data_IF_698858685270
#
_entry.id   IF_698858685270
#
_cell.length_a   1.000
_cell.length_b   1.000
_cell.length_c   1.000
_cell.angle_alpha   90.00
_cell.angle_beta   90.00
_cell.angle_gamma   90.00
#
_symmetry.space_group_name_H-M   'P 1'
#
loop_
_entity.id
_entity.type
_entity.pdbx_description
1 polymer ?
#
# COMPACT_ATOMS: atom_id res chain seq x y z
N UNK A 1 -4.39 29.00 -3.50
CA UNK A 1 -3.31 28.50 -3.88
C UNK A 1 -3.71 27.24 -4.83
N UNK A 2 -2.72 26.64 -5.88
CA UNK A 2 -2.47 25.64 -6.36
C UNK A 2 -1.39 25.48 -6.48
N UNK A 3 -1.40 23.80 -7.33
CA UNK A 3 -0.23 23.30 -7.63
C UNK A 3 -0.01 22.93 -8.85
N UNK A 4 1.28 23.44 -9.49
CA UNK A 4 1.39 22.68 -10.99
C UNK A 4 2.38 21.87 -10.86
N UNK A 5 1.70 21.06 -11.64
CA UNK A 5 2.09 19.54 -12.06
C UNK A 5 2.39 19.21 -13.35
N UNK A 6 3.67 18.48 -13.98
CA UNK A 6 3.97 18.15 -15.33
C UNK A 6 2.58 16.84 -15.57
N UNK A 7 2.27 17.32 -16.86
CA UNK A 7 1.10 16.51 -17.65
C UNK A 7 1.59 15.64 -18.55
N UNK A 8 1.50 14.12 -17.92
CA UNK A 8 1.46 13.38 -18.82
C UNK A 8 0.76 12.33 -19.99
N UNK A 9 0.99 12.35 -20.91
CA UNK A 9 -0.31 11.70 -22.10
C UNK A 9 -0.22 10.31 -21.74
N UNK A 10 -0.56 9.87 -21.79
CA UNK A 10 -1.18 8.32 -22.01
C UNK A 10 -2.66 8.02 -21.33
N UNK A 11 -2.63 6.34 -21.07
CA UNK A 11 -4.11 5.67 -20.53
C UNK A 11 -3.23 5.25 -19.21
N UNK A 12 -4.09 5.42 -17.99
CA UNK A 12 -3.27 4.32 -16.62
C UNK A 12 -3.14 3.15 -17.46
N UNK A 13 -2.23 2.43 -16.15
CA UNK A 13 -1.92 1.26 -16.27
C UNK A 13 -3.55 -0.08 -16.01
N UNK A 14 -4.55 0.72 -15.38
CA UNK A 14 -5.75 0.06 -15.56
C UNK A 14 -6.61 0.16 -16.13
N UNK A 15 -6.33 0.91 -17.23
CA UNK A 15 -7.26 1.07 -18.33
C UNK A 15 -6.59 0.42 -19.31
N UNK A 16 -5.07 0.20 -19.36
CA UNK A 16 -4.54 -0.92 -20.49
C UNK A 16 -5.12 -2.17 -19.67
N UNK A 17 -5.15 -2.68 -18.93
CA UNK A 17 -5.48 -3.58 -17.89
C UNK A 17 -6.81 -4.20 -18.22
N UNK A 18 -7.55 -3.05 -17.93
CA UNK A 18 -9.11 -3.53 -18.34
C UNK A 18 -9.57 -3.45 -19.72
N UNK A 19 -8.44 -3.39 -21.02
CA UNK A 19 -8.73 -3.09 -22.09
C UNK A 19 -8.40 -4.57 -22.12
N UNK A 20 -7.80 -5.47 -21.72
CA UNK A 20 -6.95 -6.82 -21.95
C UNK A 20 -5.69 -6.48 -22.49
N UNK A 21 -5.23 -5.60 -22.85
CA UNK A 21 -4.13 -5.59 -23.95
C UNK A 21 -2.67 -5.68 -22.81
N UNK A 22 -2.66 -6.22 -21.46
CA UNK A 22 -1.76 -6.93 -20.16
C UNK A 22 -2.27 -7.33 -19.66
N UNK A 23 -1.86 -9.03 -18.79
CA UNK A 23 -2.32 -9.77 -18.44
C UNK A 23 -2.25 -8.91 -17.42
N UNK A 24 -2.42 -9.84 -15.69
CA UNK A 24 -2.11 -9.85 -14.71
C UNK A 24 -0.61 -9.83 -13.75
N UNK A 25 -0.52 -10.91 -14.68
CA UNK A 25 1.60 -10.94 -14.49
C UNK A 25 2.12 -9.76 -15.18
N UNK A 26 1.36 -9.29 -16.57
CA UNK A 26 2.32 -8.35 -16.82
C UNK A 26 2.38 -6.59 -15.74
N UNK A 27 0.75 -6.30 -15.60
CA UNK A 27 0.77 -5.24 -14.55
C UNK A 27 1.66 -5.86 -12.95
N UNK A 28 1.38 -6.67 -12.41
CA UNK A 28 2.31 -6.98 -11.15
C UNK A 28 3.97 -6.61 -11.43
N UNK A 29 4.44 -7.15 -12.29
CA UNK A 29 5.65 -7.32 -12.60
C UNK A 29 6.13 -5.42 -12.92
N UNK A 30 5.50 -4.75 -13.54
CA UNK A 30 5.59 -3.64 -13.79
C UNK A 30 5.59 -2.23 -12.44
N UNK A 31 4.40 -2.74 -11.88
CA UNK A 31 4.05 -2.41 -10.23
C UNK A 31 5.46 -2.75 -9.24
N UNK A 32 6.01 -3.97 -9.30
CA UNK A 32 6.96 -4.77 -8.73
C UNK A 32 8.37 -3.57 -9.18
N UNK A 33 8.37 -3.46 -10.61
CA UNK A 33 9.67 -2.25 -10.44
C UNK A 33 9.41 -1.05 -10.31
N UNK A 34 7.95 -0.65 -10.43
CA UNK A 34 7.83 1.08 -9.57
C UNK A 34 8.51 1.31 -8.52
N UNK A 35 7.97 -0.16 -7.52
CA UNK A 35 7.74 0.26 -5.98
C UNK A 35 9.41 -0.31 -5.92
N UNK A 36 10.31 -1.06 -6.37
CA UNK A 36 11.72 -0.80 -6.37
C UNK A 36 12.44 0.65 -6.55
N UNK A 37 11.45 0.84 -7.66
CA UNK A 37 12.74 2.47 -7.77
C UNK A 37 12.12 3.65 -6.68
N UNK A 38 10.86 3.01 -6.46
CA UNK A 38 10.56 4.59 -5.38
C UNK A 38 11.12 3.94 -4.05
N UNK A 39 11.71 2.74 -3.21
CA UNK A 39 11.91 2.13 -2.29
C UNK A 39 12.95 2.90 -2.30
N UNK A 40 14.57 2.33 -3.83
CA UNK A 40 15.64 3.05 -4.20
C UNK A 40 16.09 4.79 -4.07
N UNK A 41 14.66 5.52 -4.10
CA UNK A 41 14.68 6.74 -3.95
C UNK A 41 14.97 7.09 -2.42
N UNK A 42 15.81 8.39 -2.27
CA UNK A 42 15.50 9.00 -0.53
C UNK A 42 14.81 10.13 -0.72
N UNK A 43 14.20 9.77 0.34
CA UNK A 43 12.63 10.68 0.66
C UNK A 43 13.11 12.03 0.99
N UNK A 44 12.27 13.00 0.64
CA UNK A 44 12.64 14.03 0.68
C UNK A 44 12.50 14.86 2.40
N UNK A 45 13.56 15.57 2.56
CA UNK A 45 13.19 16.06 4.11
C UNK A 45 11.92 16.00 5.18
N UNK A 46 10.88 16.56 4.15
CA UNK A 46 9.62 16.90 5.05
C UNK A 46 8.93 15.58 4.75
N UNK A 47 9.22 14.79 4.21
CA UNK A 47 8.28 13.66 4.09
C UNK A 47 7.58 13.21 5.65
N UNK A 48 6.62 13.07 5.86
CA UNK A 48 6.39 12.42 6.91
C UNK A 48 6.30 11.05 7.21
N UNK A 49 6.86 10.76 9.05
CA UNK A 49 7.16 9.06 8.89
C UNK A 49 5.72 8.62 9.21
N UNK A 50 5.28 7.48 8.50
CA UNK A 50 4.26 6.74 8.98
C UNK A 50 4.14 6.75 10.30
N UNK A 51 4.96 6.56 11.61
CA UNK A 51 4.20 6.95 12.84
C UNK A 51 3.51 8.37 13.07
N UNK A 52 4.55 9.53 12.43
CA UNK A 52 3.81 10.90 12.73
C UNK A 52 2.48 10.75 12.34
N UNK A 53 2.33 10.58 11.26
CA UNK A 53 1.01 10.43 10.06
C UNK A 53 -0.04 9.64 11.10
N UNK A 54 0.05 8.47 11.04
CA UNK A 54 -0.80 7.58 12.46
C UNK A 54 -1.41 8.45 13.45
N UNK A 55 -0.42 9.04 14.15
CA UNK A 55 -0.40 9.94 15.47
C UNK A 55 -1.50 10.52 15.33
N UNK A 56 -1.17 11.73 14.36
CA UNK A 56 -1.66 12.93 13.43
C UNK A 56 -3.19 12.97 13.30
N UNK A 57 -3.51 11.88 12.91
CA UNK A 57 -5.07 11.34 11.86
C UNK A 57 -5.66 10.67 12.93
N UNK A 58 -4.99 9.93 13.70
CA UNK A 58 -5.91 9.04 14.35
C UNK A 58 -6.63 10.05 15.84
N UNK A 59 -5.90 11.16 16.20
CA UNK A 59 -6.76 12.05 17.00
C UNK A 59 -7.93 12.16 16.63
N UNK A 60 -8.02 12.50 15.31
CA UNK A 60 -9.18 13.37 14.87
C UNK A 60 -10.01 12.45 14.78
N UNK A 61 -9.96 10.97 14.70
CA UNK A 61 -10.43 10.32 13.19
C UNK A 61 -11.61 9.70 14.18
N UNK A 62 -12.95 9.59 13.67
CA UNK A 62 -13.74 8.53 14.15
C UNK A 62 -13.89 6.86 13.54
N UNK A 63 -13.20 6.65 12.31
CA UNK A 63 -12.71 5.57 11.70
C UNK A 63 -12.53 4.60 12.41
N UNK A 64 -11.38 4.70 13.24
CA UNK A 64 -10.20 3.99 14.22
C UNK A 64 -10.90 4.14 15.56
N UNK A 65 -11.24 3.00 16.36
CA UNK A 65 -11.45 3.29 17.91
C UNK A 65 -10.11 3.52 18.28
N UNK A 66 -10.20 4.01 19.32
CA UNK A 66 -9.03 5.08 20.06
C UNK A 66 -7.98 4.09 20.76
N UNK A 67 -8.56 3.04 20.82
CA UNK A 67 -7.82 2.16 21.73
C UNK A 67 -6.73 0.89 20.75
N UNK A 68 -7.99 0.89 19.72
CA UNK A 68 -7.15 0.71 18.56
C UNK A 68 -5.85 1.27 17.90
N UNK A 69 -6.20 2.36 17.75
CA UNK A 69 -5.11 3.64 17.47
C UNK A 69 -3.93 3.78 18.78
N UNK A 70 -4.14 3.22 19.59
CA UNK A 70 -3.29 3.67 20.98
C UNK A 70 -2.61 1.83 20.63
N UNK A 71 -2.73 0.61 20.25
CA UNK A 71 -1.81 -0.60 20.46
C UNK A 71 -1.64 -0.45 18.72
N UNK A 72 -2.14 0.09 17.82
CA UNK A 72 -1.16 0.05 16.54
C UNK A 72 0.50 1.31 17.42
N UNK A 73 -0.19 2.51 17.45
CA UNK A 73 1.25 3.23 17.59
C UNK A 73 1.81 2.26 18.60
N UNK A 74 1.72 1.66 19.59
CA UNK A 74 2.18 0.75 20.27
C UNK A 74 3.49 -0.01 19.40
N UNK A 75 2.58 -1.03 18.68
CA UNK A 75 3.04 -1.67 17.89
C UNK A 75 4.39 -1.20 16.78
N UNK A 76 3.84 0.07 16.27
CA UNK A 76 4.86 0.86 15.44
C UNK A 76 6.31 0.97 16.58
N UNK A 77 6.20 1.58 17.34
CA UNK A 77 7.28 1.84 18.11
C UNK A 77 8.10 0.87 18.33
N UNK A 78 7.27 -0.71 18.50
CA UNK A 78 8.36 -1.75 18.54
C UNK A 78 9.04 -2.22 17.29
N UNK A 79 8.50 -1.43 16.36
CA UNK A 79 8.96 -2.42 15.40
C UNK A 79 9.96 -1.30 14.52
N UNK A 80 10.80 -1.84 13.24
CA UNK A 80 11.77 -0.88 12.84
C UNK A 80 10.99 -0.19 12.12
N UNK A 81 11.88 1.55 12.21
CA UNK A 81 10.46 2.95 11.68
C UNK A 81 11.07 3.21 10.45
N UNK A 82 11.74 2.29 9.51
CA UNK A 82 12.57 2.49 8.47
C UNK A 82 12.08 3.84 7.84
N UNK A 83 12.87 4.02 6.61
CA UNK A 83 13.60 5.55 6.26
C UNK A 83 13.44 5.64 5.09
N UNK A 84 12.99 4.49 4.48
CA UNK A 84 12.55 4.51 2.51
C UNK A 84 11.55 5.30 2.35
N UNK A 85 11.42 5.79 1.00
CA UNK A 85 10.28 6.72 0.34
C UNK A 85 9.04 5.79 -0.03
N UNK A 86 7.92 5.65 0.61
CA UNK A 86 6.86 5.00 0.29
C UNK A 86 6.20 5.78 -0.60
N UNK A 87 4.89 5.37 -1.62
CA UNK A 87 4.39 6.60 -2.60
C UNK A 87 3.30 5.88 -1.50
N UNK A 88 2.80 5.12 -0.86
CA UNK A 88 1.84 4.13 0.21
C UNK A 88 0.00 4.61 -0.43
N UNK A 89 -0.02 4.33 -1.49
CA UNK A 89 -1.18 4.60 -2.80
C UNK A 89 -1.02 3.75 -3.95
N UNK A 90 0.22 3.22 -4.14
CA UNK A 90 0.61 2.84 -5.52
C UNK A 90 0.23 1.81 -6.51
N UNK A 91 -1.08 1.85 -7.23
CA UNK A 91 -2.21 0.79 -7.68
C UNK A 91 -1.70 1.41 -9.40
N UNK A 92 -2.49 0.59 -10.06
CA UNK A 92 -3.06 0.94 -11.35
C UNK A 92 -3.03 1.73 -12.46
N UNK A 93 -4.58 2.66 -11.20
CA UNK A 93 -4.58 3.69 -11.46
C UNK A 93 -3.56 4.90 -11.42
N UNK A 94 -2.61 5.10 -10.68
CA UNK A 94 -1.92 5.96 -10.31
C UNK A 94 -0.76 5.60 -11.00
N UNK A 95 -0.54 4.78 -12.57
CA UNK A 95 0.62 5.12 -12.67
C UNK A 95 0.36 5.14 -14.69
N UNK A 96 0.44 5.96 -15.26
CA UNK A 96 0.52 6.34 -16.97
C UNK A 96 1.41 5.84 -17.80
N UNK A 97 0.91 5.40 -18.66
CA UNK A 97 1.93 4.36 -19.40
C UNK A 97 1.82 5.68 -20.52
N UNK A 98 3.26 6.53 -20.52
CA UNK A 98 3.76 7.04 -21.76
C UNK A 98 4.56 6.33 -23.02
N UNK A 99 5.12 7.22 -23.78
CA UNK A 99 5.60 6.90 -25.09
C UNK A 99 7.27 6.46 -24.17
N UNK A 100 7.70 7.01 -23.31
CA UNK A 100 8.77 7.13 -22.12
C UNK A 100 8.49 6.44 -21.00
N UNK A 101 8.05 5.35 -21.07
CA UNK A 101 7.46 4.31 -19.80
C UNK A 101 6.28 4.74 -18.97
N UNK A 102 6.29 4.11 -17.65
CA UNK A 102 5.50 4.01 -17.29
C UNK A 102 5.98 5.41 -15.79
N UNK A 103 5.09 6.33 -15.68
CA UNK A 103 5.02 7.33 -15.07
C UNK A 103 3.93 7.54 -13.77
N UNK A 104 4.70 7.37 -12.34
CA UNK A 104 3.46 7.88 -11.18
C UNK A 104 3.18 8.72 -10.93
N UNK A 105 2.11 8.66 -10.32
CA UNK A 105 0.96 10.17 -10.49
C UNK A 105 0.40 9.82 -8.67
N UNK A 106 -0.33 11.20 -8.17
CA UNK A 106 -0.68 11.09 -6.98
C UNK A 106 0.00 10.27 -5.07
N UNK A 107 1.06 11.31 -5.34
CA UNK A 107 1.97 11.42 -4.56
C UNK A 107 1.64 11.86 -3.00
N UNK A 108 0.13 12.55 -3.32
CA UNK A 108 -0.90 12.55 -1.55
C UNK A 108 -0.34 11.80 -0.50
N UNK A 109 -0.04 10.97 -0.67
CA UNK A 109 0.25 9.43 0.44
C UNK A 109 0.92 9.32 0.76
N UNK A 110 2.19 9.91 0.33
CA UNK A 110 3.84 9.44 0.05
C UNK A 110 4.11 9.63 1.75
N UNK A 111 4.95 8.84 2.06
CA UNK A 111 5.35 8.88 3.90
C UNK A 111 7.07 8.31 3.81
N UNK A 112 7.24 8.77 4.67
CA UNK A 112 8.33 7.26 5.73
C UNK A 112 7.93 6.63 6.22
N UNK A 113 8.58 5.14 5.23
CA UNK A 113 8.35 3.85 6.11
C UNK A 113 9.54 2.36 5.73
N UNK A 114 9.27 1.28 6.17
CA UNK A 114 9.82 0.72 5.28
C UNK A 114 9.25 0.08 4.15
N UNK A 115 10.09 -0.26 3.33
CA UNK A 115 9.58 -0.82 2.30
C UNK A 115 8.47 -1.38 1.58
N UNK A 116 8.84 -2.62 3.16
CA UNK A 116 7.35 -3.95 2.86
C UNK A 116 5.98 -3.07 3.32
N UNK A 117 6.00 -1.81 3.84
CA UNK A 117 4.62 -1.43 4.17
C UNK A 117 4.08 -1.35 2.49
N UNK A 118 4.38 -0.42 1.58
CA UNK A 118 3.70 -0.54 0.50
C UNK A 118 3.11 -1.64 -0.31
N UNK A 119 4.64 -2.92 0.12
CA UNK A 119 4.29 -3.94 -0.96
C UNK A 119 2.95 -4.81 0.57
N UNK A 120 3.04 -4.63 1.67
CA UNK A 120 1.88 -5.23 2.21
C UNK A 120 1.02 -4.37 2.21
N UNK A 121 0.53 -2.86 1.89
CA UNK A 121 -0.75 -2.10 1.35
C UNK A 121 -1.21 -2.40 0.17
N UNK A 122 -0.43 -2.72 -0.93
CA UNK A 122 -0.66 -3.78 -2.12
C UNK A 122 -1.76 -4.75 -1.78
N UNK A 123 -0.96 -6.02 -1.07
CA UNK A 123 -1.08 -6.66 -0.36
C UNK A 123 -2.86 -6.80 0.18
N UNK A 124 -3.07 -5.91 1.24
CA UNK A 124 -4.58 -5.61 2.13
C UNK A 124 -5.60 -5.53 0.75
N UNK A 125 -5.16 -4.46 -0.03
CA UNK A 125 -5.83 -3.41 -0.64
C UNK A 125 -6.31 -4.84 -1.81
N UNK A 126 -5.38 -5.58 -2.53
CA UNK A 126 -5.54 -6.52 -3.64
C UNK A 126 -6.38 -7.97 -2.93
N UNK A 127 -6.69 -8.41 -1.60
CA UNK A 127 -6.77 -9.81 -1.21
C UNK A 127 -7.86 -9.02 -0.35
N UNK A 128 -7.85 -7.97 1.05
CA UNK A 128 -8.82 -7.67 1.50
C UNK A 128 -9.86 -6.67 1.35
N UNK A 129 -9.71 -5.71 0.02
CA UNK A 129 -11.14 -4.64 -0.08
C UNK A 129 -11.67 -5.05 -0.98
N UNK A 130 -11.55 -6.73 -1.36
CA UNK A 130 -12.21 -6.91 -3.32
C UNK A 130 -13.07 -6.42 -2.92
N UNK A 131 -14.26 -5.95 -3.91
CA UNK A 131 -15.84 -5.98 -3.95
C UNK A 131 -16.21 -7.51 -3.83
N UNK A 132 -17.30 -8.05 -3.19
CA UNK A 132 -17.91 -9.22 -2.90
C UNK A 132 -18.61 -9.97 -3.92
N UNK A 133 -19.14 -8.64 -5.07
CA UNK A 133 -19.29 -9.35 -6.37
C UNK A 133 -18.30 -9.29 -7.86
N UNK A 134 -17.28 -8.77 -7.04
CA UNK A 134 -15.87 -8.71 -8.31
C UNK A 134 -15.55 -10.65 -7.90
N UNK A 135 -14.96 -10.94 -9.36
CA UNK A 135 -14.17 -11.74 -9.38
C UNK A 135 -12.70 -11.31 -8.56
N UNK A 136 -12.10 -12.31 -7.84
CA UNK A 136 -10.94 -11.83 -7.05
C UNK A 136 -9.99 -12.65 -8.19
N UNK A 137 -9.84 -13.34 -8.64
CA UNK A 137 -9.07 -14.11 -9.36
C UNK A 137 -7.39 -12.91 -10.05
N UNK A 138 -8.11 -12.04 -10.68
CA UNK A 138 -7.25 -11.27 -11.75
C UNK A 138 -6.68 -10.17 -10.32
N UNK A 139 -7.07 -9.73 -9.55
CA UNK A 139 -6.18 -9.52 -8.23
C UNK A 139 -5.85 -9.34 -7.48
N UNK A 140 -5.87 -11.26 -7.18
CA UNK A 140 -5.05 -12.08 -6.53
C UNK A 140 -3.33 -12.20 -7.32
N UNK A 141 -3.91 -12.62 -8.84
CA UNK A 141 -2.53 -12.66 -9.80
C UNK A 141 -1.60 -11.37 -10.03
N UNK A 142 -2.34 -10.43 -9.90
CA UNK A 142 -1.77 -8.93 -9.78
C UNK A 142 -0.27 -8.91 -8.51
N UNK A 143 -1.59 -8.93 -7.47
CA UNK A 143 -0.71 -9.30 -6.32
C UNK A 143 0.10 -10.32 -5.93
N UNK A 144 0.37 -11.62 -6.14
CA UNK A 144 1.41 -12.51 -6.36
C UNK A 144 2.28 -11.90 -7.43
N UNK A 145 2.33 -11.70 -8.72
CA UNK A 145 2.98 -10.56 -9.03
C UNK A 145 4.20 -9.62 -8.91
N UNK A 146 3.35 -9.24 -7.95
CA UNK A 146 3.69 -8.16 -7.19
C UNK A 146 5.21 -8.47 -6.36
N UNK A 147 4.44 -9.24 -5.33
CA UNK A 147 5.45 -10.17 -4.48
C UNK A 147 6.02 -10.72 -4.73
N UNK A 148 6.34 -11.52 -6.10
CA UNK A 148 7.50 -12.36 -6.44
C UNK A 148 8.10 -11.84 -7.17
N UNK A 149 8.31 -10.70 -8.07
CA UNK A 149 8.58 -10.03 -9.15
C UNK A 149 9.38 -9.07 -7.73
N UNK A 150 8.85 -8.06 -6.54
CA UNK A 150 9.34 -7.86 -6.13
C UNK A 150 10.63 -8.32 -5.24
N UNK A 151 10.34 -9.64 -4.48
CA UNK A 151 11.39 -10.48 -4.21
C UNK A 151 12.70 -10.40 -4.96
N UNK A 152 11.86 -11.13 -6.26
CA UNK A 152 13.30 -11.42 -7.21
C UNK A 152 14.29 -10.15 -7.58
N UNK A 153 13.76 -8.93 -7.79
CA UNK A 153 14.43 -7.61 -7.98
C UNK A 153 14.75 -6.92 -6.71
N UNK A 154 14.85 -7.63 -5.65
CA UNK A 154 15.28 -7.34 -4.38
C UNK A 154 16.65 -8.17 -3.79
N UNK A 155 16.41 -9.46 -4.65
CA UNK A 155 17.36 -10.18 -4.15
C UNK A 155 17.15 -11.10 -2.83
N UNK A 156 15.89 -10.81 -2.31
CA UNK A 156 15.06 -12.12 -1.04
C UNK A 156 14.41 -12.70 -1.60
N UNK A 157 14.02 -14.05 -1.11
CA UNK A 157 12.68 -15.09 -0.86
C UNK A 157 12.09 -14.39 -0.55
N UNK A 158 10.61 -14.60 -1.65
CA UNK A 158 9.69 -14.54 -1.12
C UNK A 158 8.69 -15.11 -0.11
N UNK A 159 9.49 -16.27 0.56
CA UNK A 159 8.95 -16.09 2.16
C UNK A 159 9.41 -15.30 3.27
N UNK A 160 10.83 -14.67 2.39
CA UNK A 160 11.19 -13.48 3.51
C UNK A 160 10.93 -12.03 3.05
N UNK A 161 9.93 -11.69 1.72
CA UNK A 161 9.46 -10.72 2.26
C UNK A 161 8.00 -10.80 2.63
N UNK A 162 7.09 -12.06 2.64
CA UNK A 162 5.96 -12.55 3.87
C UNK A 162 6.16 -12.44 4.93
N UNK A 163 6.66 -12.51 5.29
CA UNK A 163 7.80 -12.86 7.03
C UNK A 163 7.57 -11.27 7.52
N UNK A 164 8.43 -10.13 6.70
CA UNK A 164 8.71 -9.44 6.85
C UNK A 164 7.64 -8.07 7.05
N UNK A 165 6.78 -8.38 5.74
CA UNK A 165 5.35 -7.61 5.85
C UNK A 165 4.27 -8.16 6.94
N UNK A 166 4.37 -9.22 7.50
CA UNK A 166 3.36 -9.60 8.74
C UNK A 166 3.17 -8.85 9.84
N UNK A 167 4.31 -8.35 10.63
CA UNK A 167 4.17 -7.27 11.40
C UNK A 167 3.51 -5.95 11.38
N UNK A 168 3.64 -5.32 10.00
CA UNK A 168 2.78 -4.12 9.58
C UNK A 168 1.83 -4.79 9.11
N UNK A 169 1.07 -5.97 8.68
CA UNK A 169 -0.24 -6.07 8.41
C UNK A 169 -1.60 -5.42 8.83
N UNK A 170 -1.48 -5.21 10.61
CA UNK A 170 -2.46 -4.39 11.41
C UNK A 170 -1.68 -3.04 11.56
N UNK A 171 -1.24 -2.52 11.24
CA UNK A 171 -0.66 -1.03 10.80
C UNK A 171 -1.40 -0.54 9.19
N UNK A 172 -0.96 -1.42 8.77
CA UNK A 172 -1.96 -1.19 6.87
C UNK A 172 -3.07 -0.59 6.99
N UNK A 173 -3.76 -2.02 7.97
CA UNK A 173 -5.36 -1.86 8.15
C UNK A 173 -6.13 -1.06 8.90
N UNK A 174 -4.89 0.03 9.64
CA UNK A 174 -5.50 0.56 10.55
C UNK A 174 -5.21 2.13 9.84
N UNK A 175 -3.85 2.17 8.87
CA UNK A 175 -3.64 3.65 7.69
C UNK A 175 -5.13 3.18 6.90
N UNK A 176 -5.21 1.97 6.27
CA UNK A 176 -6.69 2.45 5.38
C UNK A 176 -7.53 2.89 5.64
N UNK A 177 -8.05 2.16 6.91
CA UNK A 177 -9.25 2.63 7.81
C UNK A 177 -9.12 4.19 7.80
N UNK A 178 -8.11 4.73 8.40
CA UNK A 178 -7.99 6.42 8.35
C UNK A 178 -7.94 7.04 7.51
N UNK A 179 -7.46 6.70 6.08
CA UNK A 179 -7.67 7.22 4.80
C UNK A 179 -9.50 6.81 4.16
N UNK A 180 -9.92 6.24 5.11
CA UNK A 180 -11.48 6.11 4.93
C UNK A 180 -11.64 5.04 3.30
N UNK A 181 -10.67 4.60 3.03
CA UNK A 181 -10.83 3.86 2.12
C UNK A 181 -11.47 2.60 1.78
N UNK A 182 -12.25 1.88 3.27
CA UNK A 182 -13.20 0.92 2.96
C UNK A 182 -14.68 1.51 2.30
N UNK A 183 -14.89 0.27 1.15
CA UNK A 183 -16.11 1.21 0.23
C UNK A 183 -17.37 0.72 1.03
N UNK A 184 -17.31 -0.23 1.86
CA UNK A 184 -18.82 -1.01 2.69
C UNK A 184 -18.13 -0.82 3.82
N UNK A 185 -19.50 -0.70 4.60
CA UNK A 185 -19.26 -1.12 6.34
C UNK A 185 -18.58 -2.41 6.81
N UNK A 186 -19.22 -3.42 5.62
CA UNK A 186 -18.64 -4.80 6.33
C UNK A 186 -17.37 -4.95 6.10
N UNK A 187 -16.76 -4.37 4.73
CA UNK A 187 -14.79 -4.08 4.95
C UNK A 187 -14.54 -3.49 6.00
N UNK A 188 -15.02 -2.72 6.17
CA UNK A 188 -14.63 -1.58 7.79
C UNK A 188 -14.64 -2.06 8.49
N UNK A 189 -15.45 -3.93 9.48
CA UNK A 189 -15.82 -4.52 10.08
C UNK A 189 -14.56 -5.47 10.21
N UNK A 190 -14.50 -6.31 9.00
CA UNK A 190 -13.77 -6.92 9.05
C UNK A 190 -12.00 -6.51 9.35
N UNK A 191 -11.70 -5.01 8.93
CA UNK A 191 -10.62 -4.38 8.96
C UNK A 191 -10.61 -4.53 10.15
N UNK A 192 -11.34 -3.62 10.92
CA UNK A 192 -11.07 -3.59 12.93
C UNK A 192 -11.10 -4.76 13.42
N UNK A 193 -11.45 -6.06 13.13
CA UNK A 193 -11.57 -7.62 13.64
C UNK A 193 -10.35 -8.06 13.51
N UNK A 194 -9.64 -7.93 12.11
CA UNK A 194 -8.25 -8.49 12.31
C UNK A 194 -7.12 -7.32 12.54
N UNK A 195 -7.05 -6.04 13.19
CA UNK A 195 -6.45 -5.41 13.94
C UNK A 195 -6.52 -6.00 15.21
N UNK A 196 -7.78 -5.89 15.97
CA UNK A 196 -8.28 -6.43 17.02
C UNK A 196 -7.21 -7.95 17.64
N UNK A 197 -7.53 -8.72 16.69
CA UNK A 197 -7.31 -10.22 16.73
C UNK A 197 -5.55 -10.67 16.70
N UNK A 198 -4.64 -9.55 15.62
CA UNK A 198 -3.75 -8.92 15.67
C UNK A 198 -2.80 -8.65 16.82
N UNK A 199 -3.65 -7.74 17.40
CA UNK A 199 -2.77 -6.57 19.00
C UNK A 199 -3.37 -7.30 19.90
N UNK A 200 -3.98 -8.34 20.26
CA UNK A 200 -4.45 -9.56 21.52
C UNK A 200 -2.84 -10.52 21.15
N UNK A 201 -2.72 -10.60 19.80
CA UNK A 201 -1.92 -11.91 19.84
C UNK A 201 -0.10 -11.35 19.95
N UNK A 202 -0.59 -10.22 20.42
CA UNK A 202 1.24 -9.29 20.59
C UNK A 202 0.87 -9.29 22.51
N UNK A 203 -0.07 -9.29 23.08
CA UNK A 203 0.07 -9.34 24.60
C UNK A 203 0.56 -10.84 25.17
#
# INVERSE_FOLDING_TARGET
>A
FGIVLPRFDGPTLLQVFLSGAMTSEQVGAILATLYLSVHKTPPPPDVVSLRDWIDAVSRNSATLPKHLAAGVLTLIDRLSPGDGLCHADLHPGNVIMTGDGPKIIDWACALRAPAVFDIGRAHVTLSELVPEDANPEPLRAINTAIQSEYARLAGISPAKLTAAMQPYLPILRAFILLQQRPATPAQRERLIQRIEAALRSEE
#
